data_IF_062214538925
#
_entry.id   IF_062214538925
#
_cell.length_a   1.000
_cell.length_b   1.000
_cell.length_c   1.000
_cell.angle_alpha   90.00
_cell.angle_beta   90.00
_cell.angle_gamma   90.00
#
_symmetry.space_group_name_H-M   'P 1'
#
loop_
_entity.id
_entity.type
_entity.pdbx_description
1 polymer ?
#
# COMPACT_ATOMS: atom_id res chain seq x y z
N UNK A 1 -11.53 -2.81 70.03
CA UNK A 1 -12.10 -1.38 68.90
C UNK A 1 -10.97 -1.87 68.19
N UNK A 2 -9.34 -2.98 68.61
CA UNK A 2 -7.98 -2.44 67.25
C UNK A 2 -8.40 -3.64 66.30
N UNK A 3 -9.34 -4.84 66.90
CA UNK A 3 -8.90 -5.88 65.42
C UNK A 3 -10.42 -5.98 64.43
N UNK A 4 -11.06 -5.19 64.55
CA UNK A 4 -12.47 -5.18 63.48
C UNK A 4 -11.34 -3.66 62.40
N UNK A 5 -11.04 -2.85 62.70
CA UNK A 5 -10.04 -2.14 62.16
C UNK A 5 -9.03 -2.91 60.96
N UNK A 6 -8.09 -3.68 61.72
CA UNK A 6 -7.65 -4.33 61.36
C UNK A 6 -7.93 -5.60 59.64
N UNK A 7 -8.99 -6.11 60.10
CA UNK A 7 -9.76 -7.08 58.85
C UNK A 7 -10.30 -5.71 58.45
N UNK A 8 -10.70 -4.78 58.40
CA UNK A 8 -11.04 -3.95 57.08
C UNK A 8 -9.76 -3.35 56.52
N UNK A 9 -8.49 -2.81 57.11
CA UNK A 9 -7.27 -3.06 56.35
C UNK A 9 -7.34 -3.53 55.61
N UNK A 10 -7.03 -5.04 55.86
CA UNK A 10 -7.24 -5.96 55.24
C UNK A 10 -7.51 -6.42 54.13
N UNK A 11 -8.83 -6.27 54.21
CA UNK A 11 -9.91 -6.48 52.93
C UNK A 11 -9.24 -5.21 51.84
N UNK A 12 -9.10 -3.96 52.46
CA UNK A 12 -9.15 -2.87 51.46
C UNK A 12 -7.61 -3.08 50.72
N UNK A 13 -6.69 -3.91 51.26
CA UNK A 13 -5.55 -3.90 50.71
C UNK A 13 -5.46 -5.01 49.19
N UNK A 14 -6.62 -6.32 50.30
CA UNK A 14 -6.98 -7.21 48.95
C UNK A 14 -7.93 -6.38 47.55
N UNK A 15 -8.58 -5.73 48.27
CA UNK A 15 -9.38 -4.88 47.11
C UNK A 15 -8.74 -3.55 46.30
N UNK A 16 -7.46 -3.03 46.77
CA UNK A 16 -6.91 -2.33 45.96
C UNK A 16 -5.86 -3.27 45.47
N UNK A 17 -5.10 -4.07 45.77
CA UNK A 17 -4.51 -5.26 44.51
C UNK A 17 -5.05 -5.82 43.29
N UNK A 18 -6.47 -6.50 44.01
CA UNK A 18 -7.30 -6.74 42.94
C UNK A 18 -7.69 -5.77 41.79
N UNK A 19 -7.83 -4.72 42.39
CA UNK A 19 -8.32 -3.27 41.48
C UNK A 19 -7.26 -3.03 40.24
N UNK A 20 -5.71 -2.88 40.70
CA UNK A 20 -4.59 -3.05 40.08
C UNK A 20 -4.47 -4.11 39.04
N UNK A 21 -5.07 -5.23 39.18
CA UNK A 21 -4.96 -6.79 38.49
C UNK A 21 -5.93 -6.53 37.30
N UNK A 22 -6.96 -6.04 37.68
CA UNK A 22 -8.01 -5.79 37.11
C UNK A 22 -7.70 -4.85 36.10
N UNK A 23 -7.27 -4.10 36.38
CA UNK A 23 -6.72 -2.24 35.11
C UNK A 23 -5.30 -3.25 34.49
N UNK A 24 -4.80 -3.86 35.06
CA UNK A 24 -3.88 -4.78 33.97
C UNK A 24 -4.25 -6.01 33.01
N UNK A 25 -5.34 -6.53 33.05
CA UNK A 25 -6.44 -7.20 32.35
C UNK A 25 -7.07 -6.54 31.11
N UNK A 26 -7.33 -5.30 31.66
CA UNK A 26 -8.39 -4.24 31.06
C UNK A 26 -7.06 -3.65 29.49
N UNK A 27 -5.76 -3.63 30.24
CA UNK A 27 -4.78 -2.99 29.17
C UNK A 27 -4.77 -3.65 28.59
N UNK A 28 -4.26 -5.42 29.03
CA UNK A 28 -4.20 -6.18 27.86
C UNK A 28 -4.98 -6.17 27.00
N UNK A 29 -6.33 -6.37 27.60
CA UNK A 29 -8.02 -6.53 26.65
C UNK A 29 -7.44 -5.25 25.65
N UNK A 30 -7.22 -4.58 25.99
CA UNK A 30 -7.01 -3.44 24.78
C UNK A 30 -6.05 -3.68 23.37
N UNK A 31 -5.18 -3.83 23.99
CA UNK A 31 -4.45 -4.19 23.17
C UNK A 31 -4.29 -5.10 22.95
N UNK A 32 -5.14 -6.22 22.85
CA UNK A 32 -5.26 -7.74 21.73
C UNK A 32 -6.71 -6.97 21.09
N UNK A 33 -7.34 -6.35 21.61
CA UNK A 33 -8.32 -5.91 20.67
C UNK A 33 -8.12 -4.83 19.63
N UNK A 34 -6.67 -3.99 19.89
CA UNK A 34 -5.61 -3.41 18.88
C UNK A 34 -5.48 -4.21 17.58
N UNK A 35 -4.63 -5.30 18.34
CA UNK A 35 -3.63 -6.19 17.23
C UNK A 35 -5.34 -7.09 16.42
N UNK A 36 -6.13 -7.56 16.87
CA UNK A 36 -7.01 -8.25 16.11
C UNK A 36 -7.27 -7.35 14.94
N UNK A 37 -7.93 -6.03 15.42
CA UNK A 37 -8.24 -5.02 14.49
C UNK A 37 -7.68 -4.78 13.48
N UNK A 38 -5.86 -4.59 13.84
CA UNK A 38 -4.90 -4.45 12.66
C UNK A 38 -5.33 -5.26 11.70
N UNK A 39 -4.82 -6.89 12.21
CA UNK A 39 -4.86 -8.03 11.30
C UNK A 39 -6.27 -7.82 10.54
N UNK A 40 -7.34 -8.05 10.89
CA UNK A 40 -8.20 -8.22 10.13
C UNK A 40 -8.59 -6.39 9.03
N UNK A 41 -8.29 -5.66 9.47
CA UNK A 41 -7.76 -4.34 8.36
C UNK A 41 -6.73 -5.13 7.13
N UNK A 42 -5.41 -5.24 7.26
CA UNK A 42 -4.69 -5.84 6.77
C UNK A 42 -5.35 -6.39 5.53
N UNK A 43 -6.14 -7.82 6.48
CA UNK A 43 -6.56 -8.41 5.19
C UNK A 43 -7.44 -7.90 4.47
N UNK A 44 -7.97 -7.09 4.68
CA UNK A 44 -9.04 -6.59 4.14
C UNK A 44 -8.32 -5.68 2.78
N UNK A 45 -7.21 -5.35 3.04
CA UNK A 45 -6.73 -4.22 2.18
C UNK A 45 -6.25 -5.62 1.32
N UNK A 46 -6.14 -6.56 1.89
CA UNK A 46 -5.14 -7.84 1.02
C UNK A 46 -6.31 -8.05 0.25
N UNK A 47 -7.23 -8.47 0.27
CA UNK A 47 -8.77 -8.77 -0.77
C UNK A 47 -8.64 -7.77 -1.61
N UNK A 48 -9.08 -6.12 -1.13
CA UNK A 48 -8.95 -5.66 -2.25
C UNK A 48 -7.96 -5.09 -3.15
N UNK A 49 -6.67 -5.49 -2.71
CA UNK A 49 -5.19 -5.44 -3.66
C UNK A 49 -5.25 -6.71 -5.32
N UNK A 50 -6.26 -8.09 -4.20
CA UNK A 50 -6.11 -9.48 -4.96
C UNK A 50 -7.60 -9.11 -5.50
N UNK A 51 -8.59 -8.75 -5.47
CA UNK A 51 -9.61 -8.47 -6.25
C UNK A 51 -9.20 -7.27 -7.33
N UNK A 52 -8.52 -6.26 -7.31
CA UNK A 52 -7.82 -5.04 -8.06
C UNK A 52 -6.85 -6.04 -9.49
N UNK A 53 -6.11 -7.06 -9.18
CA UNK A 53 -5.13 -7.65 -9.60
C UNK A 53 -6.23 -8.31 -10.65
N UNK A 54 -6.91 -9.00 -10.03
CA UNK A 54 -8.60 -10.05 -10.98
C UNK A 54 -8.87 -8.94 -12.26
N UNK A 55 -8.95 -7.56 -11.92
CA UNK A 55 -9.70 -6.62 -12.66
C UNK A 55 -8.19 -6.46 -13.70
N UNK A 56 -7.59 -5.94 -13.45
CA UNK A 56 -5.83 -5.66 -14.22
C UNK A 56 -5.96 -6.60 -15.35
N UNK A 57 -5.89 -7.99 -14.69
CA UNK A 57 -5.49 -8.60 -15.49
C UNK A 57 -6.45 -9.14 -16.88
N UNK A 58 -7.64 -8.97 -15.80
CA UNK A 58 -8.92 -9.26 -17.50
C UNK A 58 -9.07 -7.78 -18.48
N UNK A 59 -8.85 -6.64 -17.94
CA UNK A 59 -8.14 -5.39 -18.68
C UNK A 59 -7.66 -5.71 -19.64
N UNK A 60 -6.06 -6.16 -18.91
CA UNK A 60 -4.78 -6.64 -19.79
C UNK A 60 -4.98 -7.48 -20.79
N UNK A 61 -5.56 -8.99 -20.16
CA UNK A 61 -6.31 -10.00 -21.14
C UNK A 61 -6.66 -9.40 -22.54
N UNK A 62 -8.09 -8.71 -22.38
CA UNK A 62 -9.08 -7.98 -23.00
C UNK A 62 -8.40 -7.65 -24.10
N UNK A 63 -7.31 -6.30 -23.62
CA UNK A 63 -6.96 -5.41 -24.62
C UNK A 63 -5.62 -5.68 -25.45
N UNK A 64 -4.83 -7.06 -25.51
CA UNK A 64 -4.22 -7.70 -26.12
C UNK A 64 -5.30 -8.20 -27.03
N UNK A 65 -6.32 -9.16 -26.79
CA UNK A 65 -6.93 -9.48 -27.57
C UNK A 65 -7.56 -8.56 -28.79
N UNK A 66 -8.19 -7.82 -28.23
CA UNK A 66 -8.83 -6.44 -28.91
C UNK A 66 -7.54 -5.43 -29.89
N UNK A 67 -6.35 -5.95 -29.95
CA UNK A 67 -4.50 -5.25 -30.10
C UNK A 67 -4.55 -3.47 -29.53
N UNK A 68 -5.19 -3.49 -28.50
CA UNK A 68 -4.83 -2.13 -28.26
C UNK A 68 -2.91 -1.94 -27.15
N UNK A 69 -2.85 -3.06 -26.90
CA UNK A 69 -1.25 -3.23 -26.64
C UNK A 69 -0.92 -4.76 -26.77
N UNK A 70 0.60 -5.08 -27.06
CA UNK A 70 0.88 -6.21 -27.56
C UNK A 70 1.57 -7.10 -25.91
N UNK A 71 1.67 -8.01 -25.72
CA UNK A 71 1.94 -8.94 -24.95
C UNK A 71 3.63 -8.21 -24.70
N UNK A 72 4.31 -8.25 -25.75
CA UNK A 72 5.35 -7.91 -25.63
C UNK A 72 5.94 -6.40 -25.55
N UNK A 73 5.18 -5.23 -25.76
CA UNK A 73 4.89 -4.16 -25.19
C UNK A 73 4.53 -4.06 -23.52
N UNK A 74 4.20 -5.03 -23.24
CA UNK A 74 4.09 -4.82 -21.26
C UNK A 74 5.09 -5.30 -20.81
N UNK A 75 5.54 -6.17 -21.27
CA UNK A 75 7.22 -6.76 -20.95
C UNK A 75 8.42 -6.22 -21.38
N UNK A 76 8.11 -4.66 -21.66
CA UNK A 76 9.10 -3.84 -21.73
C UNK A 76 9.56 -3.44 -20.92
N UNK A 77 11.05 -3.18 -20.75
CA UNK A 77 11.47 -2.80 -19.55
C UNK A 77 13.02 -1.53 -20.00
N UNK A 78 12.70 -0.88 -21.23
CA UNK A 78 13.32 0.07 -22.09
C UNK A 78 13.09 1.58 -21.57
N UNK A 79 13.29 1.80 -20.04
CA UNK A 79 12.73 3.00 -19.40
C UNK A 79 13.83 4.25 -20.01
N UNK A 80 12.61 4.83 -20.86
CA UNK A 80 13.46 5.93 -22.02
C UNK A 80 13.56 7.07 -20.67
N UNK A 81 14.25 7.95 -20.77
CA UNK A 81 14.13 9.04 -19.74
C UNK A 81 13.31 9.52 -20.26
N UNK A 82 12.41 10.70 -19.53
CA UNK A 82 11.80 11.90 -20.45
C UNK A 82 12.34 12.78 -19.71
N UNK A 83 12.79 13.78 -21.26
CA UNK A 83 14.00 15.16 -20.89
C UNK A 83 13.12 16.04 -20.33
N UNK A 84 14.22 16.85 -19.75
CA UNK A 84 13.98 18.38 -18.64
C UNK A 84 12.92 17.82 -17.44
N UNK A 85 12.92 16.94 -17.00
CA UNK A 85 11.72 15.97 -15.44
C UNK A 85 13.04 16.28 -14.66
N UNK A 86 12.62 16.53 -13.18
CA UNK A 86 13.27 16.16 -12.02
C UNK A 86 11.76 16.20 -11.16
N UNK A 87 11.84 14.48 -10.31
CA UNK A 87 12.83 13.58 -10.43
C UNK A 87 12.99 12.88 -11.66
N UNK A 88 13.76 12.77 -12.39
CA UNK A 88 13.67 11.84 -13.68
C UNK A 88 12.36 10.62 -14.02
N UNK A 89 12.11 11.33 -14.76
CA UNK A 89 10.87 10.17 -15.49
C UNK A 89 11.05 9.41 -16.69
N UNK A 90 10.37 8.62 -16.66
CA UNK A 90 10.45 7.34 -17.77
C UNK A 90 9.69 6.72 -18.42
N UNK A 91 9.36 6.68 -19.63
CA UNK A 91 8.28 6.42 -20.45
C UNK A 91 9.06 4.45 -21.10
N UNK A 92 8.05 3.51 -21.33
CA UNK A 92 8.01 2.34 -21.73
C UNK A 92 7.06 2.23 -22.88
N UNK A 93 6.71 1.35 -23.55
CA UNK A 93 5.82 1.07 -24.46
C UNK A 93 4.47 0.68 -23.68
N UNK A 94 4.02 0.41 -22.42
CA UNK A 94 3.01 -0.16 -21.81
C UNK A 94 2.25 1.62 -21.27
N UNK A 95 3.19 2.33 -20.64
CA UNK A 95 2.94 3.70 -20.19
C UNK A 95 1.60 4.24 -20.31
N UNK A 96 1.68 4.94 -21.76
CA UNK A 96 0.62 5.27 -22.01
C UNK A 96 -0.99 4.55 -22.05
N UNK A 97 -0.69 2.94 -21.89
CA UNK A 97 -1.72 1.57 -21.83
C UNK A 97 -2.26 1.67 -20.33
N UNK A 98 -1.13 1.50 -19.55
CA UNK A 98 -1.29 1.75 -18.23
C UNK A 98 -2.12 3.00 -18.03
N UNK A 99 -2.14 4.36 -18.01
CA UNK A 99 -2.53 5.12 -17.90
C UNK A 99 -4.07 5.51 -18.61
N UNK A 100 -3.93 4.72 -19.65
CA UNK A 100 -5.67 5.18 -19.95
C UNK A 100 -6.36 3.95 -19.80
N UNK A 101 -5.99 2.41 -19.64
CA UNK A 101 -6.33 1.43 -19.15
C UNK A 101 -6.96 0.94 -17.05
N UNK A 102 -5.46 1.39 -16.85
CA UNK A 102 -5.45 0.92 -15.37
C UNK A 102 -5.27 2.06 -13.96
N UNK A 103 -4.85 3.15 -14.31
CA UNK A 103 -5.08 4.04 -13.59
C UNK A 103 -6.54 4.60 -13.05
N UNK A 104 -7.47 4.18 -13.73
CA UNK A 104 -9.04 4.04 -13.52
C UNK A 104 -9.27 3.22 -12.35
N UNK A 105 -8.73 2.20 -12.67
CA UNK A 105 -8.80 0.70 -11.71
C UNK A 105 -8.01 1.46 -9.83
N UNK A 106 -7.16 2.25 -9.99
CA UNK A 106 -5.97 2.32 -9.48
C UNK A 106 -6.98 3.81 -8.22
N UNK A 107 -7.69 4.24 -9.34
CA UNK A 107 -8.33 5.27 -8.73
C UNK A 107 -9.65 4.89 -8.16
N UNK A 108 -9.92 3.76 -8.50
CA UNK A 108 -11.61 3.20 -7.93
C UNK A 108 -10.82 2.54 -6.65
N UNK A 109 -9.87 1.71 -6.66
CA UNK A 109 -9.38 1.29 -5.50
C UNK A 109 -8.79 1.88 -4.22
N UNK A 110 -8.03 3.06 -4.37
CA UNK A 110 -7.98 4.43 -3.74
C UNK A 110 -9.13 5.02 -2.79
N UNK A 111 -10.62 4.68 -3.62
CA UNK A 111 -11.73 5.62 -3.13
C UNK A 111 -12.74 4.61 -2.49
N UNK A 112 -11.78 3.28 -2.20
CA UNK A 112 -12.67 1.77 -1.47
C UNK A 112 -12.74 1.99 0.05
N UNK A 113 -11.35 2.79 0.27
CA UNK A 113 -11.15 3.02 1.51
C UNK A 113 -10.33 4.20 2.32
N UNK A 114 -10.67 5.00 3.41
CA UNK A 114 -10.11 5.81 4.26
C UNK A 114 -9.11 6.50 3.88
N UNK A 115 -8.39 5.24 4.22
CA UNK A 115 -6.68 4.55 5.05
C UNK A 115 -5.87 4.73 4.17
N UNK A 116 -6.59 4.55 3.08
CA UNK A 116 -5.50 4.52 1.69
C UNK A 116 -4.89 5.89 2.01
N UNK A 117 -3.86 5.91 1.25
CA UNK A 117 -2.50 7.39 0.56
C UNK A 117 -2.38 7.03 -0.44
N UNK A 118 -2.07 5.81 -1.05
CA UNK A 118 -2.04 5.32 -2.10
C UNK A 118 -2.34 3.86 -2.56
N UNK A 119 -2.91 3.51 -4.08
CA UNK A 119 -3.45 2.19 -4.75
C UNK A 119 -2.68 2.31 -5.76
N UNK A 120 -1.83 1.66 -6.50
CA UNK A 120 -0.98 1.51 -7.55
C UNK A 120 0.05 0.48 -7.96
N UNK A 121 -0.21 -0.22 -9.59
CA UNK A 121 0.21 -1.16 -9.98
C UNK A 121 1.75 -0.52 -10.39
N UNK A 122 2.82 -1.21 -10.13
CA UNK A 122 4.00 -0.92 -10.36
C UNK A 122 5.00 -2.18 -11.23
N UNK A 123 6.11 -2.20 -12.01
CA UNK A 123 6.97 -3.60 -12.63
C UNK A 123 7.52 -3.57 -11.26
N UNK A 124 8.09 -5.10 -11.85
CA UNK A 124 9.42 -5.54 -11.16
C UNK A 124 10.58 -5.19 -10.48
N UNK A 125 10.91 -4.14 -11.29
CA UNK A 125 11.93 -2.77 -10.95
C UNK A 125 11.48 -1.67 -10.18
N UNK A 126 10.02 -1.60 -9.56
CA UNK A 126 9.36 -0.61 -8.97
C UNK A 126 9.06 0.91 -10.12
N UNK A 127 8.82 0.35 -11.02
CA UNK A 127 8.05 1.28 -12.03
C UNK A 127 6.63 1.94 -11.81
N UNK A 128 6.52 2.89 -11.85
CA UNK A 128 4.98 3.32 -11.23
C UNK A 128 4.91 4.13 -13.09
N UNK A 129 4.18 3.00 -13.53
CA UNK A 129 3.50 3.62 -15.15
C UNK A 129 2.73 4.96 -15.21
N UNK A 130 1.58 4.36 -14.36
CA UNK A 130 0.77 6.05 -13.62
C UNK A 130 0.74 5.85 -12.17
N UNK A 131 0.10 6.81 -11.19
CA UNK A 131 -0.48 6.40 -10.33
C UNK A 131 -1.37 7.56 -10.31
N UNK A 132 -2.63 6.94 -8.80
CA UNK A 132 -3.83 7.44 -8.39
C UNK A 132 -4.03 9.29 -9.24
N UNK A 133 -4.74 9.55 -9.74
CA UNK A 133 -4.49 11.11 -10.67
C UNK A 133 -4.63 11.90 -9.72
N UNK A 134 -4.97 11.92 -8.44
CA UNK A 134 -4.39 13.14 -7.60
C UNK A 134 -2.78 13.20 -7.50
N UNK A 135 -2.26 12.05 -7.96
CA UNK A 135 -0.89 12.15 -7.76
C UNK A 135 -0.13 12.06 -9.40
N UNK A 136 -0.88 12.69 -10.23
CA UNK A 136 -0.27 12.17 -11.70
C UNK A 136 -1.23 13.41 -12.83
N UNK A 137 -0.93 14.42 -11.91
CA UNK A 137 -1.68 16.00 -12.52
C UNK A 137 -0.20 16.20 -13.63
N UNK A 138 -0.59 17.05 -14.63
CA UNK A 138 0.26 17.52 -15.53
C UNK A 138 1.36 18.69 -14.90
N UNK A 139 2.42 18.40 -15.63
CA UNK A 139 4.24 19.19 -15.30
C UNK A 139 3.76 20.60 -15.14
N UNK A 140 4.02 21.17 -14.19
CA UNK A 140 4.31 22.73 -14.22
C UNK A 140 5.15 23.12 -14.28
N UNK A 141 6.76 22.26 -14.19
CA UNK A 141 8.06 22.81 -14.29
C UNK A 141 8.24 23.95 -13.09
N UNK A 142 7.74 23.47 -12.01
CA UNK A 142 7.64 24.33 -10.31
C UNK A 142 8.30 22.38 -10.03
N UNK A 143 9.57 22.25 -9.57
CA UNK A 143 9.81 21.59 -8.37
C UNK A 143 9.07 21.17 -7.31
N UNK A 144 8.66 21.75 -6.71
CA UNK A 144 7.85 22.13 -4.96
C UNK A 144 6.40 21.29 -5.42
N UNK A 145 6.00 21.87 -6.68
CA UNK A 145 4.36 21.46 -7.06
C UNK A 145 4.51 20.07 -7.56
N UNK A 146 5.48 19.80 -8.40
CA UNK A 146 5.28 18.90 -9.13
C UNK A 146 6.42 17.67 -8.71
N UNK A 147 7.06 17.57 -7.28
CA UNK A 147 7.62 16.32 -6.70
C UNK A 147 6.57 15.56 -6.17
N UNK A 148 5.25 16.07 -5.35
CA UNK A 148 4.20 15.93 -5.10
C UNK A 148 2.58 15.71 -5.81
N UNK A 149 2.62 17.07 -6.81
CA UNK A 149 1.46 16.53 -7.68
C UNK A 149 1.48 15.56 -8.94
N UNK A 150 2.77 15.30 -8.88
CA UNK A 150 3.27 14.36 -10.22
C UNK A 150 4.03 13.11 -9.96
N UNK A 151 3.74 12.18 -9.25
CA UNK A 151 4.43 10.84 -8.68
C UNK A 151 4.70 9.81 -9.99
N UNK A 152 3.77 9.70 -11.04
CA UNK A 152 4.04 8.89 -11.87
C UNK A 152 5.01 8.50 -12.94
N UNK A 153 4.72 7.77 -13.60
CA UNK A 153 6.31 7.37 -14.56
C UNK A 153 7.43 7.34 -13.95
N UNK A 154 7.91 7.34 -12.36
CA UNK A 154 8.71 7.31 -11.93
C UNK A 154 9.40 5.77 -11.36
N UNK A 155 10.74 5.36 -11.11
CA UNK A 155 11.29 4.08 -10.40
C UNK A 155 11.61 4.44 -9.29
N UNK A 156 10.76 3.27 -8.25
CA UNK A 156 10.89 3.57 -7.10
C UNK A 156 11.54 2.35 -6.40
N UNK A 157 13.35 2.69 -6.66
CA UNK A 157 13.81 1.80 -6.39
C UNK A 157 14.38 1.78 -4.71
N UNK A 158 13.64 1.87 -3.79
CA UNK A 158 14.31 1.93 -2.49
C UNK A 158 14.61 0.81 -2.28
N UNK A 159 15.24 0.21 -0.98
CA UNK A 159 14.80 -1.29 -0.65
C UNK A 159 13.26 -1.45 -0.79
N UNK A 160 12.58 -0.40 0.20
CA UNK A 160 11.24 -1.03 0.33
C UNK A 160 10.38 -1.18 -0.59
N UNK A 161 10.79 0.08 -1.41
CA UNK A 161 9.42 0.39 -3.05
C UNK A 161 10.34 -1.79 -3.85
N UNK A 162 11.71 -1.35 -3.63
CA UNK A 162 11.54 -2.95 -4.86
C UNK A 162 11.25 -4.41 -3.49
N UNK A 163 11.42 -4.03 -2.63
CA UNK A 163 10.77 -5.71 -1.68
C UNK A 163 9.43 -5.84 -1.99
N UNK A 164 8.67 -5.07 -2.73
CA UNK A 164 6.95 -4.94 -2.67
C UNK A 164 7.27 -5.31 -4.35
N UNK A 165 7.42 -4.47 -5.45
CA UNK A 165 7.66 -4.96 -6.42
C UNK A 165 8.28 -6.27 -6.99
N UNK A 166 9.48 -7.15 -6.16
CA UNK A 166 9.66 -8.15 -6.36
C UNK A 166 9.43 -9.50 -5.39
N UNK A 167 8.15 -8.95 -4.85
CA UNK A 167 7.58 -9.89 -3.94
C UNK A 167 6.84 -11.01 -4.86
N UNK A 168 6.99 -12.04 -4.74
CA UNK A 168 6.75 -13.17 -5.50
C UNK A 168 5.42 -14.22 -4.05
N UNK A 169 5.30 -13.87 -3.40
CA UNK A 169 4.63 -14.45 -2.09
C UNK A 169 3.37 -13.79 -2.09
N UNK A 170 2.32 -14.70 -1.49
CA UNK A 170 1.10 -14.08 -1.87
C UNK A 170 0.70 -12.69 -1.49
N UNK A 171 1.47 -12.42 -0.25
CA UNK A 171 1.09 -10.52 0.50
C UNK A 171 2.62 -10.74 1.21
N UNK A 172 2.97 -9.00 1.06
CA UNK A 172 4.08 -8.58 1.83
C UNK A 172 3.15 -7.34 2.48
N UNK A 173 3.62 -6.99 3.59
CA UNK A 173 2.98 -5.96 4.78
C UNK A 173 4.56 -5.35 5.02
N UNK A 174 4.66 -4.05 5.12
CA UNK A 174 5.44 -2.93 5.54
C UNK A 174 5.61 -2.05 6.19
N UNK A 175 5.91 -1.54 7.29
CA UNK A 175 5.09 -0.56 8.02
C UNK A 175 7.24 0.51 8.29
N UNK A 176 6.69 1.60 7.46
CA UNK A 176 8.17 2.65 7.32
C UNK A 176 7.74 3.68 7.36
N UNK A 177 8.64 5.07 8.18
CA UNK A 177 8.18 6.17 7.60
C UNK A 177 8.49 6.83 6.45
N UNK A 178 7.32 7.56 5.72
CA UNK A 178 7.71 8.32 4.36
C UNK A 178 8.86 9.13 4.48
N UNK A 179 8.59 9.83 3.09
CA UNK A 179 9.45 11.04 2.80
C UNK A 179 9.04 12.36 3.08
N UNK A 180 7.80 12.21 3.68
CA UNK A 180 6.61 13.14 4.28
C UNK A 180 6.60 13.02 5.90
N UNK A 181 7.34 11.99 6.69
CA UNK A 181 7.44 11.93 7.76
C UNK A 181 6.26 11.53 8.55
N UNK A 182 5.42 10.59 7.64
CA UNK A 182 4.14 9.67 8.30
C UNK A 182 4.50 8.28 7.99
N UNK A 183 4.03 7.45 9.08
CA UNK A 183 4.30 6.01 9.10
C UNK A 183 3.05 5.72 8.48
N UNK A 184 3.71 4.85 7.42
CA UNK A 184 2.53 3.87 6.45
C UNK A 184 2.69 2.81 6.85
N UNK A 185 1.78 2.06 6.50
CA UNK A 185 1.55 0.01 6.59
C UNK A 185 1.51 0.44 4.72
N UNK A 186 2.68 -0.40 3.90
CA UNK A 186 2.18 -0.74 2.71
C UNK A 186 1.85 -2.29 2.61
N UNK A 187 0.82 -2.82 1.75
CA UNK A 187 0.33 -3.76 1.56
C UNK A 187 0.43 -4.50 0.32
N UNK A 188 1.09 -4.78 -0.18
CA UNK A 188 1.35 -5.50 -1.81
C UNK A 188 1.22 -7.01 -1.99
N UNK A 189 0.70 -7.12 -3.01
CA UNK A 189 0.05 -8.78 -3.62
C UNK A 189 0.84 -8.56 -5.05
N UNK A 190 1.28 -10.07 -5.84
CA UNK A 190 1.71 -9.98 -6.54
C UNK A 190 1.14 -10.17 -8.02
N UNK A 191 1.14 -9.26 -9.25
CA UNK A 191 0.77 -9.77 -10.28
C UNK A 191 1.54 -10.46 -11.16
N UNK A 192 0.65 -11.42 -11.58
CA UNK A 192 1.27 -12.45 -12.60
C UNK A 192 0.37 -12.62 -13.80
N UNK A 193 1.30 -12.41 -15.06
CA UNK A 193 0.41 -12.32 -16.73
C UNK A 193 1.28 -13.39 -17.34
N UNK A 194 0.89 -14.64 -17.53
CA UNK A 194 0.93 -15.81 -18.49
C UNK A 194 1.96 -16.39 -17.17
N UNK A 195 1.62 -16.87 -16.11
CA UNK A 195 2.52 -17.52 -15.54
C UNK A 195 3.81 -16.92 -15.15
N UNK A 196 3.87 -15.74 -15.48
CA UNK A 196 5.10 -14.89 -15.01
C UNK A 196 4.86 -13.66 -14.20
N UNK A 197 5.87 -13.36 -13.40
CA UNK A 197 5.98 -11.77 -12.45
C UNK A 197 5.75 -10.77 -13.38
N UNK A 198 4.79 -10.30 -13.22
CA UNK A 198 5.33 -8.95 -14.13
C UNK A 198 5.36 -7.77 -12.88
N UNK A 199 4.61 -7.60 -11.65
CA UNK A 199 5.58 -6.60 -10.97
C UNK A 199 4.38 -6.87 -9.38
#
# INVERSE_FOLDING_TARGET
MSQSVKDISEKLNVLSSKSIEISKISEKSENILKKVKVGAHIEKIAELAEEAVGEIVKIIEDSIKNGEVSSYDLWDRNYAPVANTNPQKYKTKFTDFVKRRIQPIEDKYLGKDHSFKYFLLIDANGYAAAHNSIYDKPLTGDYAKDITGNRSMRIFNDPVGLAVARNTDNLIVQTYPRDTGEVISDVGVPMFIDGKHWG
#
